data_IF_599768122540
#
_entry.id   IF_599768122540
#
_cell.length_a   1.000
_cell.length_b   1.000
_cell.length_c   1.000
_cell.angle_alpha   90.00
_cell.angle_beta   90.00
_cell.angle_gamma   90.00
#
_symmetry.space_group_name_H-M   'P 1'
#
loop_
_entity.id
_entity.type
_entity.pdbx_description
1 polymer ?
#
# COMPACT_ATOMS: atom_id res chain seq x y z
N UNK A 1 4.00 -7.94 -14.48
CA UNK A 1 3.00 -6.89 -14.43
C UNK A 1 3.43 -5.61 -14.28
N UNK A 2 3.03 -4.64 -14.37
CA UNK A 2 3.58 -3.20 -15.28
C UNK A 2 2.22 -2.27 -13.98
N UNK A 3 3.08 -1.53 -13.35
CA UNK A 3 2.10 -0.78 -12.29
C UNK A 3 1.02 -0.05 -13.17
N UNK A 4 0.43 -0.22 -14.16
CA UNK A 4 -0.84 0.48 -15.00
C UNK A 4 -1.37 -0.88 -14.80
N UNK A 5 -0.89 -1.65 -14.84
CA UNK A 5 -2.31 -2.83 -14.67
C UNK A 5 -2.78 -3.29 -13.21
N UNK A 6 -1.49 -3.29 -12.66
CA UNK A 6 -1.93 -3.32 -11.01
C UNK A 6 -3.36 -2.05 -10.81
N UNK A 7 -2.74 -0.81 -11.23
CA UNK A 7 -3.65 0.38 -11.16
C UNK A 7 -5.25 -0.29 -11.10
N UNK A 8 -4.73 -0.75 -12.52
CA UNK A 8 -6.60 -0.73 -13.18
C UNK A 8 -6.73 -1.86 -12.34
N UNK A 9 -6.56 -3.16 -11.82
CA UNK A 9 -7.08 -4.03 -11.23
C UNK A 9 -7.61 -3.45 -9.60
N UNK A 10 -6.59 -2.49 -8.97
CA UNK A 10 -7.34 -1.88 -7.67
C UNK A 10 -8.61 -1.26 -7.82
N UNK A 11 -8.47 -0.39 -9.06
CA UNK A 11 -9.44 0.57 -9.44
C UNK A 11 -11.12 -0.41 -9.55
N UNK A 12 -10.89 -1.60 -10.40
CA UNK A 12 -12.08 -2.39 -10.54
C UNK A 12 -12.25 -2.81 -9.21
N UNK A 13 -11.61 -2.94 -8.32
CA UNK A 13 -11.57 -4.04 -7.21
C UNK A 13 -12.74 -2.94 -6.23
N UNK A 14 -11.81 -1.41 -5.73
CA UNK A 14 -12.64 -0.62 -5.79
C UNK A 14 -14.33 -0.35 -5.75
N UNK A 15 -13.79 0.07 -7.08
CA UNK A 15 -15.53 0.01 -7.27
C UNK A 15 -16.57 -0.69 -7.23
N UNK A 16 -16.43 -2.48 -7.07
CA UNK A 16 -17.19 -3.14 -6.80
C UNK A 16 -16.91 -3.07 -5.14
N UNK A 17 -16.27 -2.93 -4.64
CA UNK A 17 -16.14 -3.22 -2.96
C UNK A 17 -17.07 -1.78 -2.29
N UNK A 18 -17.40 -0.60 -2.77
CA UNK A 18 -17.46 0.81 -2.48
C UNK A 18 -19.07 0.48 -3.59
N UNK A 19 -19.40 -0.37 -4.33
CA UNK A 19 -20.74 -0.64 -4.99
C UNK A 19 -21.05 0.68 -5.98
N UNK A 20 -20.21 0.70 -6.75
CA UNK A 20 -19.69 2.44 -7.65
C UNK A 20 -20.33 1.73 -8.67
N UNK A 21 -20.65 2.93 -9.96
CA UNK A 21 -20.56 2.39 -11.40
C UNK A 21 -19.78 3.67 -11.91
N UNK A 22 -19.35 2.97 -12.90
CA UNK A 22 -17.84 4.24 -13.73
C UNK A 22 -18.31 5.71 -14.04
N UNK A 23 -19.75 6.10 -14.34
CA UNK A 23 -20.31 7.04 -14.39
C UNK A 23 -20.02 8.32 -12.80
N UNK A 24 -20.41 7.42 -11.68
CA UNK A 24 -19.85 7.96 -10.97
C UNK A 24 -18.26 8.28 -10.37
N UNK A 25 -17.71 7.40 -10.36
CA UNK A 25 -16.02 7.58 -10.39
C UNK A 25 -15.47 8.78 -11.59
N UNK A 26 -16.42 9.11 -13.10
CA UNK A 26 -16.17 9.95 -13.73
C UNK A 26 -16.58 11.08 -13.33
N UNK A 27 -17.73 11.25 -12.25
CA UNK A 27 -17.96 12.68 -12.09
C UNK A 27 -17.28 12.69 -10.82
N UNK A 28 -16.57 12.03 -10.08
CA UNK A 28 -15.54 12.40 -8.74
C UNK A 28 -14.01 13.19 -9.59
N UNK A 29 -13.95 12.29 -10.71
CA UNK A 29 -12.97 12.70 -11.53
C UNK A 29 -12.81 14.05 -12.49
N UNK A 30 -14.16 14.37 -12.64
CA UNK A 30 -14.52 15.27 -13.86
C UNK A 30 -13.69 14.86 -15.06
N UNK A 31 -14.35 13.26 -15.34
CA UNK A 31 -13.68 12.92 -16.95
C UNK A 31 -14.88 12.05 -17.56
N UNK A 32 -15.11 11.61 -18.70
CA UNK A 32 -16.14 10.69 -18.91
C UNK A 32 -16.50 9.31 -18.97
N UNK A 33 -17.20 8.96 -18.66
CA UNK A 33 -17.56 8.04 -18.46
C UNK A 33 -16.25 6.72 -18.70
N UNK A 34 -16.37 6.54 -20.09
CA UNK A 34 -15.59 5.79 -21.12
C UNK A 34 -14.04 6.08 -20.85
N UNK A 35 -13.57 7.07 -20.01
CA UNK A 35 -12.53 7.59 -19.29
C UNK A 35 -11.60 6.43 -18.72
N UNK A 36 -12.98 6.51 -17.31
CA UNK A 36 -12.57 5.38 -16.32
C UNK A 36 -12.88 3.92 -17.15
N UNK A 37 -13.53 3.70 -17.97
CA UNK A 37 -13.55 2.28 -18.66
C UNK A 37 -12.05 1.88 -18.89
N UNK A 38 -11.35 2.81 -19.99
CA UNK A 38 -9.72 2.77 -19.87
C UNK A 38 -8.99 2.37 -19.46
N UNK A 39 -9.13 3.40 -18.26
CA UNK A 39 -8.53 2.83 -16.51
C UNK A 39 -8.31 1.90 -16.43
N UNK A 40 -9.86 1.25 -16.08
CA UNK A 40 -10.16 -0.35 -15.79
C UNK A 40 -9.77 -1.05 -16.34
N UNK A 41 -9.75 -1.08 -17.71
CA UNK A 41 -8.50 -2.07 -18.53
C UNK A 41 -7.40 -1.76 -18.95
N UNK A 42 -6.91 -1.02 -18.70
CA UNK A 42 -5.33 -0.37 -18.62
C UNK A 42 -4.93 0.25 -20.20
N UNK A 43 -6.18 0.43 -20.88
CA UNK A 43 -5.56 1.11 -21.88
C UNK A 43 -4.55 3.04 -21.67
N UNK A 44 -5.46 3.13 -20.99
CA UNK A 44 -5.02 4.63 -20.74
C UNK A 44 -4.81 4.56 -19.23
N UNK A 45 -3.69 5.71 -18.85
CA UNK A 45 -3.53 5.96 -17.15
C UNK A 45 -4.29 7.22 -17.12
N UNK A 46 -4.79 7.65 -15.37
CA UNK A 46 -4.80 8.88 -15.02
C UNK A 46 -3.68 9.25 -14.97
N UNK A 47 -3.64 10.84 -15.08
CA UNK A 47 -2.94 12.03 -14.48
C UNK A 47 -2.36 12.22 -12.92
N UNK A 48 -1.54 12.54 -12.32
CA UNK A 48 -1.78 12.81 -11.06
C UNK A 48 -2.44 13.03 -10.38
N UNK A 49 -3.03 14.72 -10.79
CA UNK A 49 -4.45 15.23 -10.04
C UNK A 49 -5.62 14.04 -9.92
N UNK A 50 -5.84 13.23 -11.35
CA UNK A 50 -7.00 12.24 -10.78
C UNK A 50 -6.31 10.89 -9.98
N UNK A 51 -5.07 10.78 -9.85
CA UNK A 51 -4.72 9.89 -8.85
C UNK A 51 -4.72 10.08 -7.29
N UNK A 52 -4.28 11.61 -7.04
CA UNK A 52 -4.72 11.96 -5.62
C UNK A 52 -6.57 11.90 -5.44
N UNK A 53 -7.00 12.62 -6.15
CA UNK A 53 -8.31 12.24 -6.10
C UNK A 53 -9.15 10.70 -5.97
N UNK A 54 -8.64 10.05 -6.31
CA UNK A 54 -8.85 8.56 -6.53
C UNK A 54 -8.74 8.36 -5.00
N UNK A 55 -7.31 8.33 -4.70
CA UNK A 55 -6.28 8.02 -3.56
C UNK A 55 -7.38 8.81 -1.89
N UNK A 56 -7.69 10.06 -2.03
CA UNK A 56 -8.01 10.80 -0.96
C UNK A 56 -9.73 10.38 -1.08
N UNK A 57 -10.60 9.93 -1.86
CA UNK A 57 -11.47 9.62 -2.18
C UNK A 57 -11.98 8.45 -1.73
N UNK A 58 -10.82 6.95 -1.92
CA UNK A 58 -10.60 5.63 -1.42
C UNK A 58 -10.25 5.49 0.20
N UNK A 59 -9.45 6.93 0.73
CA UNK A 59 -8.57 6.74 2.25
C UNK A 59 -7.59 6.02 1.98
N UNK A 60 -7.39 5.94 0.44
CA UNK A 60 -5.74 4.99 0.24
C UNK A 60 -4.51 5.92 -0.03
N UNK A 61 -3.29 5.44 0.52
CA UNK A 61 -1.97 5.98 -0.47
C UNK A 61 -2.30 5.92 -1.84
N UNK A 62 -1.31 7.02 -2.85
CA UNK A 62 -0.88 6.38 -3.81
C UNK A 62 -0.41 4.91 -4.15
N UNK A 63 0.67 4.55 -3.36
CA UNK A 63 1.08 3.50 -3.65
C UNK A 63 0.70 2.00 -3.19
N UNK A 64 -0.43 2.58 -2.48
CA UNK A 64 -1.78 1.63 -2.14
C UNK A 64 -2.47 1.32 -3.87
N UNK A 65 -2.89 2.57 -3.74
CA UNK A 65 -4.26 2.87 -5.40
C UNK A 65 -2.89 2.13 -6.44
N UNK A 66 -1.96 2.60 -6.91
CA UNK A 66 -1.32 1.96 -8.04
C UNK A 66 -0.77 0.63 -7.52
N UNK A 67 -1.02 0.05 -6.74
CA UNK A 67 0.09 -1.21 -6.26
C UNK A 67 1.32 -1.33 -6.27
N UNK A 68 2.17 -0.19 -6.05
CA UNK A 68 3.61 0.04 -6.11
C UNK A 68 3.81 -0.13 -4.66
N UNK A 69 4.27 -1.32 -4.23
CA UNK A 69 5.31 -1.49 -3.04
C UNK A 69 6.61 -1.07 -3.01
N UNK A 70 7.00 0.01 -2.21
CA UNK A 70 8.39 0.19 -2.35
C UNK A 70 9.01 -1.03 -1.05
N UNK A 71 10.00 -1.77 -1.96
CA UNK A 71 10.46 -2.38 -1.11
C UNK A 71 11.29 -1.69 -0.11
N UNK A 72 10.89 -1.59 1.35
CA UNK A 72 11.64 -0.76 2.13
C UNK A 72 12.74 -1.66 2.34
N UNK A 73 14.25 -1.40 2.42
CA UNK A 73 15.04 -1.56 2.38
C UNK A 73 15.63 -1.45 4.09
N UNK A 74 14.49 -1.82 4.42
CA UNK A 74 14.38 -1.98 5.88
C UNK A 74 13.76 -3.64 5.86
N UNK A 75 14.63 -4.93 6.64
CA UNK A 75 14.73 -5.53 6.80
C UNK A 75 15.17 -7.03 5.82
N UNK A 76 16.09 -6.60 4.62
CA UNK A 76 16.62 -7.73 4.36
C UNK A 76 18.36 -7.77 4.63
N UNK A 77 18.57 -7.23 5.71
CA UNK A 77 19.77 -7.41 6.72
C UNK A 77 19.63 -8.74 6.73
N UNK A 78 20.21 -9.77 6.41
CA UNK A 78 20.59 -11.52 6.81
C UNK A 78 21.20 -10.75 8.10
N UNK A 79 22.16 -10.26 8.22
CA UNK A 79 22.71 -9.91 10.19
C UNK A 79 21.40 -10.07 10.93
N UNK A 80 20.35 -9.89 10.76
CA UNK A 80 19.02 -9.18 11.64
C UNK A 80 18.27 -10.45 11.65
N UNK A 81 18.24 -11.16 10.40
CA UNK A 81 17.08 -12.23 10.22
C UNK A 81 18.04 -13.73 11.50
N UNK A 82 19.41 -13.40 10.98
CA UNK A 82 20.47 -14.31 11.26
C UNK A 82 20.88 -14.02 12.99
N UNK A 83 20.89 -12.84 13.45
CA UNK A 83 20.87 -12.22 14.98
C UNK A 83 20.00 -12.83 15.77
N UNK A 84 18.31 -12.87 15.15
CA UNK A 84 17.06 -12.91 15.48
C UNK A 84 17.19 -14.61 15.45
N UNK A 85 17.41 -14.94 14.82
CA UNK A 85 17.67 -16.73 14.68
C UNK A 85 18.60 -17.21 15.66
N UNK A 86 20.07 -16.61 15.98
CA UNK A 86 20.88 -16.70 16.85
C UNK A 86 19.93 -16.62 18.44
N UNK A 87 19.34 -15.61 18.37
CA UNK A 87 18.69 -15.81 20.02
C UNK A 87 17.75 -16.95 20.31
N UNK A 88 17.88 -17.95 19.40
CA UNK A 88 17.09 -19.13 19.45
C UNK A 88 16.10 -19.40 20.74
N UNK A 89 15.14 -18.27 20.51
CA UNK A 89 14.10 -17.98 21.65
C UNK A 89 12.87 -19.36 21.43
N UNK A 90 12.57 -19.83 22.70
CA UNK A 90 11.43 -21.13 23.07
C UNK A 90 10.46 -21.01 23.44
N UNK A 91 10.10 -19.94 23.86
CA UNK A 91 8.83 -19.26 24.28
C UNK A 91 8.40 -17.78 24.21
N UNK A 92 7.06 -17.62 24.52
CA UNK A 92 6.54 -16.49 24.35
C UNK A 92 6.95 -15.18 25.92
N UNK A 93 7.15 -15.93 26.44
CA UNK A 93 8.36 -15.16 27.93
C UNK A 93 9.29 -14.72 26.87
N UNK A 94 10.43 -15.02 26.23
CA UNK A 94 11.50 -15.01 25.90
C UNK A 94 11.03 -13.88 24.70
N UNK A 95 10.41 -13.96 23.58
CA UNK A 95 9.73 -12.75 22.98
C UNK A 95 9.53 -11.31 23.49
N UNK A 96 8.84 -11.65 24.66
CA UNK A 96 8.27 -10.46 25.70
C UNK A 96 9.75 -9.48 25.69
N UNK A 97 11.17 -10.26 25.90
CA UNK A 97 12.08 -9.78 26.58
C UNK A 97 12.20 -8.94 25.64
N UNK A 98 12.29 -8.78 24.16
CA UNK A 98 12.67 -8.54 23.10
C UNK A 98 11.77 -6.76 22.97
N UNK A 99 10.70 -7.15 23.50
CA UNK A 99 9.33 -6.28 23.50
C UNK A 99 9.96 -5.15 24.17
N UNK A 100 10.49 -5.84 25.35
CA UNK A 100 10.73 -4.67 26.47
C UNK A 100 12.14 -3.93 25.92
N UNK A 101 13.27 -4.96 25.03
CA UNK A 101 14.29 -3.87 24.49
C UNK A 101 14.23 -3.02 23.87
N UNK A 102 13.16 -3.26 22.77
CA UNK A 102 12.81 -2.33 22.01
C UNK A 102 12.20 -1.17 22.47
N UNK A 103 11.04 -1.47 23.19
CA UNK A 103 10.85 -0.37 23.96
C UNK A 103 11.43 0.57 24.73
N UNK A 104 12.78 0.13 25.25
CA UNK A 104 13.70 0.84 26.36
C UNK A 104 14.41 1.77 25.41
N UNK A 105 14.97 0.77 24.22
CA UNK A 105 15.80 1.75 23.15
C UNK A 105 15.26 2.79 22.71
N UNK A 106 13.86 2.41 22.28
CA UNK A 106 13.25 3.89 22.07
C UNK A 106 13.14 4.95 23.37
N UNK A 107 12.98 4.24 24.02
CA UNK A 107 12.65 5.36 25.22
C UNK A 107 14.15 6.04 25.71
N UNK A 108 15.22 5.50 25.45
CA UNK A 108 16.81 6.61 25.46
C UNK A 108 17.00 7.30 24.68
N UNK A 109 16.62 6.71 23.37
CA UNK A 109 17.31 7.67 22.35
C UNK A 109 15.71 7.91 20.85
N UNK A 110 15.02 9.16 21.61
CA UNK A 110 13.93 9.50 21.02
C UNK A 110 14.49 10.17 19.68
N UNK A 111 13.54 9.92 18.89
CA UNK A 111 13.61 10.84 17.46
C UNK A 111 14.07 12.44 18.02
#
# INVERSE_FOLDING_TARGET
>A
MTIQHQFAENLSRLKKEHGLKNHQIAELLNVQTRTVAYYMSGETKPDIEKLIRLATYFHLSIDELVGYVQEDKVWNDLSLKQWLLSLNLRSEEEIAKIKILVDTVETLYPN
#
